data_IF_452549566819
#
_entry.id   IF_452549566819
#
_cell.length_a   1.000
_cell.length_b   1.000
_cell.length_c   1.000
_cell.angle_alpha   90.00
_cell.angle_beta   90.00
_cell.angle_gamma   90.00
#
_symmetry.space_group_name_H-M   'P 1'
#
loop_
_entity.id
_entity.type
_entity.pdbx_description
1 polymer ?
#
# COMPACT_ATOMS: atom_id res chain seq x y z
N UNK A 1 17.19 -14.39 -66.75
CA UNK A 1 17.10 -15.42 -65.77
C UNK A 1 15.49 -15.49 -65.18
N UNK A 2 14.30 -16.09 -65.35
CA UNK A 2 13.00 -15.32 -64.48
C UNK A 2 12.97 -16.07 -63.60
N UNK A 3 12.69 -14.91 -62.53
CA UNK A 3 12.41 -14.75 -61.00
C UNK A 3 11.31 -16.10 -60.70
N UNK A 4 10.96 -16.95 -60.09
CA UNK A 4 10.14 -17.38 -59.73
C UNK A 4 9.47 -17.03 -58.85
N UNK A 5 8.16 -16.75 -59.21
CA UNK A 5 6.90 -16.04 -58.88
C UNK A 5 6.64 -16.73 -57.45
N UNK A 6 6.21 -16.13 -56.19
CA UNK A 6 6.11 -16.63 -55.04
C UNK A 6 4.21 -17.30 -55.45
N UNK A 7 3.60 -18.55 -54.87
CA UNK A 7 2.52 -18.92 -55.22
C UNK A 7 1.36 -18.23 -54.22
N UNK A 8 -0.02 -17.94 -54.28
CA UNK A 8 -0.44 -17.75 -53.25
C UNK A 8 -0.98 -18.90 -52.28
N UNK A 9 -1.05 -19.64 -52.87
CA UNK A 9 -0.73 -20.97 -51.33
C UNK A 9 0.17 -20.96 -50.73
N UNK A 10 1.63 -20.42 -51.24
CA UNK A 10 2.67 -20.60 -50.13
C UNK A 10 2.70 -19.42 -49.47
N UNK A 11 1.89 -18.36 -49.81
CA UNK A 11 1.75 -17.41 -48.81
C UNK A 11 1.13 -17.67 -47.37
N UNK A 12 -0.01 -18.10 -48.16
CA UNK A 12 -1.35 -18.66 -47.22
C UNK A 12 -0.93 -19.63 -45.98
N UNK A 13 0.44 -20.69 -46.53
CA UNK A 13 0.77 -21.61 -45.33
C UNK A 13 1.57 -20.54 -44.35
N UNK A 14 2.19 -19.81 -44.77
CA UNK A 14 2.92 -18.79 -44.25
C UNK A 14 2.50 -18.41 -43.37
N UNK A 15 1.42 -17.37 -43.85
CA UNK A 15 0.74 -16.75 -43.04
C UNK A 15 -0.28 -17.36 -41.87
N UNK A 16 -0.83 -18.50 -42.05
CA UNK A 16 -1.42 -19.17 -40.90
C UNK A 16 -0.58 -19.97 -39.92
N UNK A 17 0.63 -20.96 -40.43
CA UNK A 17 2.13 -20.85 -39.57
C UNK A 17 2.42 -20.16 -38.51
N UNK A 18 2.66 -18.49 -38.91
CA UNK A 18 2.61 -17.32 -38.29
C UNK A 18 1.60 -17.29 -37.38
N UNK A 19 0.60 -16.85 -37.48
CA UNK A 19 -0.55 -16.83 -37.05
C UNK A 19 -0.85 -18.12 -35.92
N UNK A 20 -0.84 -19.26 -36.00
CA UNK A 20 -0.72 -20.32 -34.90
C UNK A 20 0.45 -20.29 -34.10
N UNK A 21 1.75 -19.58 -34.44
CA UNK A 21 2.95 -19.24 -33.55
C UNK A 21 2.12 -18.29 -32.46
N UNK A 22 2.20 -17.24 -32.90
CA UNK A 22 1.45 -15.80 -32.05
C UNK A 22 0.35 -16.47 -31.57
N UNK A 23 -0.56 -17.05 -32.11
CA UNK A 23 -2.26 -17.65 -31.35
C UNK A 23 -1.26 -18.68 -29.68
N UNK A 24 0.07 -18.93 -29.99
CA UNK A 24 0.39 -19.52 -28.63
C UNK A 24 1.33 -19.27 -28.10
N UNK A 25 2.33 -18.21 -28.75
CA UNK A 25 3.28 -17.10 -27.65
C UNK A 25 2.39 -16.27 -27.31
N UNK A 26 1.77 -15.70 -27.80
CA UNK A 26 1.17 -14.25 -27.03
C UNK A 26 0.94 -14.58 -25.70
N UNK A 27 -0.27 -15.45 -25.51
CA UNK A 27 -0.54 -15.93 -23.71
C UNK A 27 0.47 -16.53 -23.10
N UNK A 28 1.37 -16.70 -24.14
CA UNK A 28 2.43 -17.34 -23.03
C UNK A 28 3.40 -15.94 -22.39
N UNK A 29 3.80 -15.12 -23.31
CA UNK A 29 4.73 -14.19 -22.92
C UNK A 29 4.03 -13.05 -22.16
N UNK A 30 2.60 -13.20 -22.06
CA UNK A 30 2.08 -12.15 -20.75
C UNK A 30 1.87 -12.46 -19.33
N UNK A 31 1.51 -14.14 -19.57
CA UNK A 31 1.62 -14.80 -18.57
C UNK A 31 3.07 -14.89 -17.74
N UNK A 32 3.95 -15.13 -18.31
CA UNK A 32 5.38 -15.03 -17.72
C UNK A 32 6.04 -13.64 -17.84
N UNK A 33 5.29 -12.64 -18.21
CA UNK A 33 5.65 -11.01 -18.03
C UNK A 33 4.72 -10.47 -16.58
N UNK A 34 3.76 -11.16 -16.20
CA UNK A 34 3.01 -11.16 -15.09
C UNK A 34 3.45 -11.75 -14.27
N UNK A 35 3.85 -13.14 -14.04
CA UNK A 35 5.02 -13.75 -13.27
C UNK A 35 5.96 -12.81 -12.86
N UNK A 36 7.12 -12.37 -13.80
CA UNK A 36 7.94 -11.47 -12.83
C UNK A 36 7.69 -10.23 -12.59
N UNK A 37 6.30 -9.28 -12.56
CA UNK A 37 5.88 -8.61 -12.38
C UNK A 37 5.67 -8.81 -10.77
N UNK A 38 4.74 -9.86 -10.60
CA UNK A 38 4.24 -10.34 -9.72
C UNK A 38 6.12 -10.58 -8.42
N UNK A 39 6.68 -11.11 -9.00
CA UNK A 39 8.08 -11.45 -8.53
C UNK A 39 9.06 -10.19 -7.90
N UNK A 40 9.01 -9.11 -8.88
CA UNK A 40 8.99 -8.05 -8.41
C UNK A 40 8.51 -7.43 -7.62
N UNK A 41 7.27 -7.33 -7.37
CA UNK A 41 6.54 -6.95 -6.47
C UNK A 41 6.82 -7.21 -4.56
N UNK A 42 6.95 -8.71 -4.64
CA UNK A 42 7.09 -9.34 -3.54
C UNK A 42 8.65 -9.09 -3.13
N UNK A 43 9.57 -9.16 -4.24
CA UNK A 43 10.92 -8.76 -3.76
C UNK A 43 11.00 -7.38 -3.29
N UNK A 44 10.32 -6.36 -3.51
CA UNK A 44 10.58 -5.24 -3.07
C UNK A 44 9.85 -5.17 -1.79
N UNK A 45 8.32 -5.55 -1.27
CA UNK A 45 8.19 -6.56 0.20
C UNK A 45 9.22 -6.63 1.01
N UNK A 46 10.10 -7.94 0.70
CA UNK A 46 11.27 -8.00 1.18
C UNK A 46 12.33 -7.23 1.17
N UNK A 47 12.46 -6.13 0.47
CA UNK A 47 13.46 -4.85 1.05
C UNK A 47 13.08 -4.15 1.85
N UNK A 48 11.75 -4.00 1.87
CA UNK A 48 10.93 -3.24 2.64
C UNK A 48 10.98 -3.99 4.48
N UNK A 49 10.88 -5.33 4.15
CA UNK A 49 11.18 -6.43 5.46
C UNK A 49 12.65 -6.18 5.88
N UNK A 50 13.57 -6.01 4.82
CA UNK A 50 14.90 -5.95 6.09
C UNK A 50 15.16 -4.43 6.21
N UNK A 51 14.71 -3.79 5.43
CA UNK A 51 14.99 -2.35 5.95
C UNK A 51 13.91 -2.25 7.36
N UNK A 52 13.07 -2.77 7.75
CA UNK A 52 12.30 -2.45 9.10
C UNK A 52 13.36 -3.38 9.82
N UNK A 53 14.05 -4.75 9.91
CA UNK A 53 14.93 -5.33 10.56
C UNK A 53 16.18 -4.45 10.81
N UNK A 54 16.71 -3.70 9.72
CA UNK A 54 17.51 -2.97 9.86
C UNK A 54 17.38 -1.83 10.39
N UNK A 55 16.11 -0.82 10.66
CA UNK A 55 15.63 0.36 11.38
C UNK A 55 15.70 -0.46 12.59
N UNK A 56 14.99 -1.69 13.00
CA UNK A 56 14.74 -2.12 14.49
C UNK A 56 16.30 -2.65 15.28
N UNK A 57 17.38 -3.04 14.11
CA UNK A 57 18.10 -3.14 15.10
C UNK A 57 19.24 -1.97 15.20
N UNK A 58 19.04 -0.88 14.71
CA UNK A 58 19.58 0.32 15.23
C UNK A 58 19.03 1.53 16.09
N UNK A 59 17.44 1.06 16.40
CA UNK A 59 16.41 1.89 16.86
C UNK A 59 15.65 1.39 18.28
N UNK A 60 16.21 -0.23 18.22
CA UNK A 60 15.59 -0.95 19.26
C UNK A 60 13.88 -0.79 19.45
N UNK A 61 13.14 -0.71 18.47
CA UNK A 61 11.93 -0.16 17.53
C UNK A 61 11.63 -0.32 16.29
N UNK A 62 10.31 -0.92 15.65
CA UNK A 62 9.56 -0.84 14.42
C UNK A 62 9.60 0.81 14.47
N UNK A 63 9.53 1.43 13.24
CA UNK A 63 9.20 2.55 12.57
C UNK A 63 8.02 2.95 12.91
N UNK A 64 7.03 4.32 13.45
CA UNK A 64 6.16 4.83 13.35
C UNK A 64 5.19 4.80 12.02
N UNK A 65 4.05 4.19 11.90
CA UNK A 65 3.33 4.65 10.34
C UNK A 65 3.17 6.23 10.67
N UNK A 66 3.47 7.12 11.28
CA UNK A 66 3.10 8.12 11.23
C UNK A 66 3.81 8.56 12.49
N UNK A 67 4.98 9.86 12.23
CA UNK A 67 4.96 10.70 13.12
C UNK A 67 4.27 11.43 13.93
N UNK A 68 4.32 11.86 15.29
CA UNK A 68 3.64 13.17 15.40
C UNK A 68 3.25 13.95 14.58
N UNK A 69 2.59 14.99 14.88
CA UNK A 69 2.21 16.59 14.54
C UNK A 69 3.06 17.84 15.22
N UNK A 70 3.87 18.12 14.34
CA UNK A 70 3.84 18.56 12.60
C UNK A 70 3.89 17.96 12.08
N UNK A 71 5.25 17.11 12.20
CA UNK A 71 6.01 16.36 11.07
C UNK A 71 5.69 15.30 9.89
N UNK A 72 4.89 14.42 10.87
CA UNK A 72 3.95 13.33 9.92
C UNK A 72 4.61 12.46 9.06
N UNK A 73 5.98 12.39 9.28
CA UNK A 73 6.52 11.28 8.33
C UNK A 73 6.03 9.76 8.68
N UNK A 74 5.80 8.70 7.66
CA UNK A 74 5.53 7.77 7.20
C UNK A 74 6.43 6.66 8.03
N UNK A 75 6.12 5.70 7.68
CA UNK A 75 7.04 4.57 7.78
C UNK A 75 8.40 4.03 7.16
N UNK A 76 7.39 4.54 5.94
CA UNK A 76 8.39 4.32 4.48
C UNK A 76 9.45 5.84 4.59
N UNK A 77 9.01 6.35 5.02
CA UNK A 77 10.23 7.96 5.12
C UNK A 77 11.78 7.70 6.25
N UNK A 78 11.04 7.13 7.50
CA UNK A 78 11.80 6.58 8.63
C UNK A 78 12.81 5.61 8.14
N UNK A 79 12.18 4.08 7.43
CA UNK A 79 13.15 3.57 6.43
C UNK A 79 13.89 3.27 5.42
N UNK A 80 13.62 4.69 5.07
CA UNK A 80 14.20 5.36 3.65
C UNK A 80 16.30 5.29 3.52
N UNK A 81 16.82 5.23 4.30
CA UNK A 81 18.33 4.53 4.40
C UNK A 81 18.32 3.65 4.27
N UNK A 82 17.60 2.57 4.79
CA UNK A 82 17.66 1.11 4.56
C UNK A 82 17.21 0.68 3.18
N UNK A 83 16.23 1.20 2.65
CA UNK A 83 15.65 0.67 0.91
C UNK A 83 16.81 1.52 -0.36
N UNK A 84 17.87 1.43 -0.37
CA UNK A 84 18.79 2.55 -1.12
C UNK A 84 18.16 3.76 -1.02
N UNK A 85 17.30 4.32 -0.86
CA UNK A 85 17.03 5.99 -0.80
C UNK A 85 17.69 6.68 0.38
N UNK A 86 19.30 6.63 0.61
CA UNK A 86 20.00 7.42 1.40
C UNK A 86 20.18 8.53 1.12
N UNK A 87 20.59 8.82 -0.37
CA UNK A 87 20.74 10.69 -0.91
C UNK A 87 19.40 11.36 -0.39
N UNK A 88 18.15 10.72 -1.18
CA UNK A 88 17.17 11.03 -0.77
C UNK A 88 16.92 11.32 0.50
N UNK A 89 16.96 10.60 1.65
CA UNK A 89 16.94 11.03 3.34
C UNK A 89 17.84 11.92 3.77
N UNK A 90 19.08 11.61 3.75
CA UNK A 90 20.01 12.73 3.79
C UNK A 90 19.87 14.31 2.93
N UNK A 91 18.86 14.43 1.92
CA UNK A 91 18.18 15.87 1.78
C UNK A 91 16.93 16.23 2.42
N UNK A 92 16.62 14.97 3.34
CA UNK A 92 14.86 15.91 3.87
C UNK A 92 15.87 16.37 4.82
N UNK A 93 14.86 17.13 5.37
CA UNK A 93 14.93 18.18 7.27
C UNK A 93 13.86 17.90 7.44
N UNK A 94 14.17 16.43 8.37
CA UNK A 94 13.50 16.23 9.14
C UNK A 94 12.32 17.38 10.47
N UNK A 95 12.97 18.14 10.55
CA UNK A 95 12.83 19.54 12.07
C UNK A 95 11.29 20.22 10.83
N UNK A 96 11.24 19.67 9.98
CA UNK A 96 10.30 20.55 9.11
C UNK A 96 8.72 19.66 8.73
N UNK A 97 7.71 19.76 8.58
CA UNK A 97 6.49 18.75 8.58
C UNK A 97 6.41 18.26 6.81
N UNK A 98 5.92 16.98 6.60
CA UNK A 98 5.87 16.31 5.17
C UNK A 98 4.56 17.01 4.54
N UNK A 99 3.65 18.39 5.58
CA UNK A 99 2.52 18.22 4.52
C UNK A 99 3.12 19.96 4.78
N UNK A 100 2.73 20.63 3.33
CA UNK A 100 2.21 21.92 3.01
C UNK A 100 1.30 21.96 3.33
N UNK A 101 1.38 23.27 4.04
CA UNK A 101 -0.18 23.72 4.92
C UNK A 101 0.47 26.02 4.53
N UNK A 102 -0.63 26.38 4.32
CA UNK A 102 -0.38 27.66 4.38
C UNK A 102 0.16 28.72 5.59
N UNK A 103 0.15 27.86 6.54
CA UNK A 103 0.46 28.14 7.62
C UNK A 103 1.93 27.61 8.45
N UNK A 104 1.98 26.10 7.90
CA UNK A 104 3.03 25.76 7.44
C UNK A 104 3.70 25.43 6.07
N UNK A 105 4.23 26.09 5.41
CA UNK A 105 4.24 25.90 4.43
C UNK A 105 5.47 24.74 4.48
N UNK A 106 5.40 23.60 3.23
CA UNK A 106 6.76 22.85 3.13
C UNK A 106 7.74 24.00 2.52
N UNK A 107 8.76 24.47 3.64
CA UNK A 107 9.88 25.53 3.52
C UNK A 107 10.06 24.41 2.49
N UNK A 108 10.53 25.46 1.12
CA UNK A 108 11.04 25.26 -0.15
C UNK A 108 12.02 23.65 -0.35
N UNK A 109 12.84 23.61 0.90
CA UNK A 109 13.62 22.41 1.62
C UNK A 109 13.03 21.40 1.33
N UNK A 110 12.12 20.61 1.47
CA UNK A 110 11.64 19.57 1.35
C UNK A 110 11.09 18.49 -0.30
N UNK A 111 10.40 20.12 -0.30
CA UNK A 111 9.59 19.29 -2.06
C UNK A 111 10.34 18.52 -2.96
N UNK A 112 11.75 18.91 -3.37
CA UNK A 112 12.44 18.29 -4.25
C UNK A 112 12.65 16.26 -4.07
N UNK A 113 12.61 16.21 -2.37
CA UNK A 113 12.85 15.19 -1.95
C UNK A 113 11.78 14.40 -1.72
N UNK A 114 10.32 14.90 -1.70
CA UNK A 114 9.61 14.13 -1.37
C UNK A 114 8.40 13.97 -2.66
N UNK A 115 9.26 14.55 -3.96
CA UNK A 115 8.76 14.66 -5.12
C UNK A 115 9.63 12.94 -5.83
N UNK A 116 10.89 12.62 -5.11
CA UNK A 116 11.61 11.67 -5.84
C UNK A 116 11.18 10.15 -5.51
N UNK A 117 11.21 9.65 -6.58
CA UNK A 117 10.87 8.49 -7.11
C UNK A 117 11.65 7.47 -6.38
N UNK A 118 10.91 6.53 -5.78
CA UNK A 118 11.80 5.59 -4.81
C UNK A 118 11.00 4.51 -5.94
N UNK A 119 11.90 3.70 -6.56
CA UNK A 119 11.64 2.28 -7.56
C UNK A 119 11.12 1.11 -6.64
N UNK A 120 12.07 0.94 -5.57
CA UNK A 120 11.30 0.19 -4.25
C UNK A 120 10.22 0.00 -3.93
N UNK A 121 9.26 1.31 -3.93
CA UNK A 121 8.15 1.44 -3.73
C UNK A 121 7.04 1.77 -4.74
N UNK A 122 7.21 1.43 -5.84
CA UNK A 122 6.48 0.98 -6.95
C UNK A 122 6.65 -0.74 -7.49
N UNK A 123 4.90 -0.98 -6.86
CA UNK A 123 5.03 -2.45 -7.95
C UNK A 123 4.68 -2.09 -9.10
N UNK A 124 5.10 -3.29 -10.27
CA UNK A 124 5.45 -2.94 -11.07
C UNK A 124 3.45 -3.32 -11.97
N UNK A 125 3.10 -4.41 -11.13
CA UNK A 125 1.83 -4.86 -11.68
C UNK A 125 0.70 -3.98 -11.70
N UNK A 126 0.61 -2.82 -11.03
CA UNK A 126 0.18 -1.18 -11.13
C UNK A 126 0.47 -0.71 -12.27
N UNK A 127 -0.59 -0.36 -13.31
CA UNK A 127 -0.33 0.42 -14.80
C UNK A 127 0.01 1.55 -14.23
N UNK A 128 -0.75 2.14 -13.11
CA UNK A 128 -0.12 3.53 -13.21
C UNK A 128 1.15 4.16 -12.45
N UNK A 129 2.52 4.09 -13.40
CA UNK A 129 3.68 4.01 -12.77
C UNK A 129 4.09 5.31 -12.57
N UNK A 130 3.52 6.75 -13.10
CA UNK A 130 3.79 7.49 -12.77
C UNK A 130 3.32 8.42 -11.97
N UNK A 131 3.43 9.43 -11.21
CA UNK A 131 3.50 10.46 -9.89
C UNK A 131 1.89 11.40 -10.37
N UNK A 132 0.91 10.82 -9.39
CA UNK A 132 -0.90 11.35 -9.24
C UNK A 132 -0.21 12.87 -9.18
N UNK A 133 0.63 13.28 -8.80
CA UNK A 133 0.53 14.72 -8.47
C UNK A 133 2.58 14.75 -8.56
N UNK A 134 3.01 15.94 -9.47
CA UNK A 134 4.25 16.24 -9.57
C UNK A 134 4.84 16.52 -8.65
N UNK A 135 4.56 17.20 -7.25
CA UNK A 135 5.04 17.45 -6.25
C UNK A 135 5.38 16.25 -5.49
N UNK A 136 4.67 15.09 -5.79
CA UNK A 136 5.20 13.87 -4.89
C UNK A 136 5.52 12.64 -5.46
N UNK A 137 6.38 12.16 -4.74
CA UNK A 137 6.50 10.39 -5.05
C UNK A 137 5.65 9.42 -4.99
N UNK A 138 5.13 9.13 -5.62
CA UNK A 138 4.54 7.75 -5.71
C UNK A 138 4.36 6.71 -4.90
N UNK A 139 3.49 5.40 -4.56
CA UNK A 139 3.67 4.75 -3.64
C UNK A 139 2.74 3.46 -3.64
N UNK A 140 3.07 2.34 -3.47
CA UNK A 140 2.28 0.58 -3.78
C UNK A 140 2.33 -0.14 -2.57
N UNK A 141 3.01 0.48 -1.62
CA UNK A 141 3.22 -0.57 -0.51
C UNK A 141 2.66 0.41 1.03
N UNK A 142 1.35 -0.19 1.82
CA UNK A 142 1.16 0.50 2.77
C UNK A 142 1.64 -0.34 4.35
N UNK A 143 1.85 0.76 5.69
CA UNK A 143 2.17 -0.04 6.67
C UNK A 143 0.65 -0.35 7.51
N UNK A 144 0.64 -1.40 8.23
CA UNK A 144 -0.77 -2.20 8.54
C UNK A 144 -1.12 -1.62 10.19
N UNK A 145 -2.28 -0.58 9.84
CA UNK A 145 -1.93 -0.28 11.49
C UNK A 145 -3.53 -0.92 12.34
N UNK A 146 -3.64 -2.35 11.71
CA UNK A 146 -4.34 -3.10 12.82
C UNK A 146 -5.40 -3.82 12.27
N UNK A 147 -6.17 -3.95 13.36
CA UNK A 147 -7.40 -4.92 12.55
C UNK A 147 -8.64 -3.91 12.34
N UNK A 148 -8.34 -2.44 13.05
CA UNK A 148 -9.36 -1.50 12.24
C UNK A 148 -10.31 -1.33 12.70
N UNK A 149 -10.93 -2.48 14.55
CA UNK A 149 -11.79 -2.40 15.21
C UNK A 149 -11.25 -0.63 16.20
N UNK A 150 -10.53 -0.92 16.69
CA UNK A 150 -9.82 -0.18 17.73
C UNK A 150 -10.43 1.30 17.28
N UNK A 151 -10.80 2.28 18.25
CA UNK A 151 -10.80 3.58 18.48
C UNK A 151 -11.71 4.08 16.98
N UNK A 152 -12.73 3.15 16.57
CA UNK A 152 -13.34 3.82 15.35
C UNK A 152 -12.75 3.62 13.81
N UNK A 153 -11.64 2.80 14.02
CA UNK A 153 -10.59 2.17 13.03
C UNK A 153 -9.64 3.54 12.76
N UNK A 154 -8.87 4.41 14.24
CA UNK A 154 -8.27 5.44 13.80
C UNK A 154 -7.06 4.34 14.82
N UNK A 155 -5.80 5.00 14.03
CA UNK A 155 -4.38 4.87 14.35
C UNK A 155 -3.80 5.40 15.22
N UNK A 156 -4.51 6.32 16.09
CA UNK A 156 -4.27 7.13 16.79
C UNK A 156 -4.49 7.31 18.02
N UNK A 157 -3.44 6.89 19.27
CA UNK A 157 -4.02 6.76 20.77
C UNK A 157 -4.89 7.58 21.23
N UNK A 158 -4.75 8.61 20.68
CA UNK A 158 -5.63 9.83 21.64
C UNK A 158 -7.31 9.98 21.19
N UNK A 159 -7.28 9.07 19.41
CA UNK A 159 -8.52 9.02 19.35
C UNK A 159 -10.01 8.61 19.44
N UNK A 160 -9.52 7.42 20.98
CA UNK A 160 -10.44 6.55 21.46
C UNK A 160 -9.49 5.90 22.64
N UNK A 161 -10.18 5.54 23.68
CA UNK A 161 -9.73 5.04 25.04
C UNK A 161 -9.29 3.33 24.81
N UNK A 162 -9.18 2.64 23.62
CA UNK A 162 -9.01 1.68 23.09
C UNK A 162 -7.36 1.44 22.94
N UNK A 163 -6.36 0.45 23.79
CA UNK A 163 -5.27 -0.16 23.08
C UNK A 163 -5.30 -0.21 21.55
N UNK A 164 -4.56 0.50 20.93
CA UNK A 164 -4.18 0.06 19.27
C UNK A 164 -3.96 -0.87 19.26
N UNK A 165 -4.40 -1.87 18.48
CA UNK A 165 -3.75 -3.70 18.25
C UNK A 165 -2.53 -3.91 17.07
N UNK A 166 -2.46 -2.80 16.01
CA UNK A 166 -2.02 -2.83 14.73
C UNK A 166 -0.07 -2.41 15.63
N UNK A 167 0.84 -3.32 14.75
CA UNK A 167 2.13 -2.78 15.19
C UNK A 167 2.31 -1.44 14.53
N UNK A 168 1.96 -0.53 13.38
CA UNK A 168 1.89 0.84 12.87
C UNK A 168 0.95 1.32 13.21
N UNK A 169 0.68 2.89 14.19
CA UNK A 169 0.66 3.77 14.52
C UNK A 169 0.98 5.03 15.12
N UNK A 170 0.33 6.19 15.17
CA UNK A 170 0.82 7.66 15.47
C UNK A 170 1.75 7.17 16.57
N UNK A 171 2.61 7.83 16.28
CA UNK A 171 3.90 7.84 17.43
C UNK A 171 4.34 6.01 18.25
N UNK A 172 3.83 5.39 17.10
CA UNK A 172 4.51 3.89 17.37
C UNK A 172 5.72 3.88 17.70
N UNK A 173 6.20 2.87 18.55
CA UNK A 173 7.67 2.84 19.20
C UNK A 173 7.28 0.99 19.32
N UNK A 174 6.80 0.37 18.98
CA UNK A 174 6.55 -1.19 19.41
C UNK A 174 7.61 -1.57 18.87
N UNK A 175 8.21 -2.89 20.08
CA UNK A 175 9.95 -3.42 19.60
C UNK A 175 9.18 -5.44 19.71
N UNK A 176 9.94 -5.89 19.30
CA UNK A 176 9.81 -7.32 18.44
C UNK A 176 9.06 -7.90 19.80
N UNK A 177 9.55 -7.77 20.84
CA UNK A 177 9.38 -8.44 22.22
C UNK A 177 7.74 -8.06 22.61
N UNK A 178 7.49 -6.78 22.06
CA UNK A 178 5.73 -6.72 22.39
C UNK A 178 4.99 -7.26 20.92
N UNK A 179 5.41 -7.86 20.54
CA UNK A 179 4.67 -8.62 19.28
C UNK A 179 4.42 -10.18 20.00
N UNK A 180 3.45 -10.29 20.65
CA UNK A 180 3.32 -11.80 20.89
C UNK A 180 2.31 -12.62 20.65
N UNK A 181 2.08 -12.14 19.38
CA UNK A 181 1.65 -13.42 18.38
C UNK A 181 2.59 -13.77 17.25
N UNK A 182 3.54 -13.60 17.70
CA UNK A 182 4.70 -13.85 16.97
C UNK A 182 4.51 -13.09 15.42
N UNK A 183 6.57 -12.99 15.34
CA UNK A 183 6.98 -11.92 14.39
C UNK A 183 5.98 -12.57 12.88
N UNK A 184 6.19 -14.17 12.90
CA UNK A 184 5.79 -14.91 11.63
C UNK A 184 3.93 -14.70 11.26
N UNK A 185 3.78 -14.11 12.62
CA UNK A 185 2.03 -13.85 12.51
C UNK A 185 0.97 -12.84 12.44
N UNK A 186 2.15 -11.77 12.17
CA UNK A 186 1.82 -10.68 12.38
C UNK A 186 2.25 -9.76 10.70
N UNK A 187 1.33 -9.65 10.31
CA UNK A 187 1.31 -8.10 9.01
C UNK A 187 1.75 -6.92 9.53
N UNK A 188 3.10 -6.75 8.55
CA UNK A 188 3.42 -5.36 8.97
C UNK A 188 3.25 -4.55 7.64
N UNK A 189 2.96 -4.57 6.24
CA UNK A 189 2.83 -4.35 5.18
C UNK A 189 1.80 -5.18 4.33
N UNK A 190 1.51 -4.22 3.63
CA UNK A 190 1.22 -5.15 2.35
C UNK A 190 1.18 -4.00 0.97
N UNK A 191 0.15 -4.33 0.01
CA UNK A 191 0.29 -3.89 -1.35
C UNK A 191 -1.02 -2.83 -1.23
N UNK A 192 -0.95 -1.63 -1.85
CA UNK A 192 -2.01 -1.07 -2.47
C UNK A 192 -2.08 -0.58 -3.39
N UNK A 193 -3.06 -0.13 -4.46
CA UNK A 193 -2.81 0.34 -5.92
C UNK A 193 -3.10 1.97 -5.70
N UNK A 194 -2.56 2.91 -7.20
CA UNK A 194 -2.66 4.13 -7.23
C UNK A 194 -4.21 4.52 -7.56
N UNK A 195 -4.60 5.56 -7.11
CA UNK A 195 -5.72 6.15 -7.30
C UNK A 195 -5.92 6.85 -8.75
N UNK A 196 -7.09 7.34 -8.88
CA UNK A 196 -7.22 8.48 -10.00
C UNK A 196 -6.64 9.55 -10.02
N UNK A 197 -6.06 9.90 -8.94
CA UNK A 197 -5.21 11.53 -9.08
C UNK A 197 -6.55 12.79 -8.69
N UNK A 198 -7.57 11.86 -9.43
CA UNK A 198 -9.28 13.44 -8.88
C UNK A 198 -9.89 12.76 -8.21
N UNK A 199 -10.64 14.21 -7.52
CA UNK A 199 -11.24 14.22 -6.28
C UNK A 199 -12.57 14.79 -7.27
N UNK A 200 -13.74 14.44 -6.07
CA UNK A 200 -15.01 14.03 -6.88
C UNK A 200 -15.95 13.91 -6.40
N UNK A 201 -16.69 15.33 -5.89
CA UNK A 201 -17.88 15.19 -5.02
C UNK A 201 -18.90 14.38 -6.00
N UNK A 202 -20.02 14.37 -4.72
CA UNK A 202 -21.57 13.73 -5.22
C UNK A 202 -21.50 12.29 -4.40
N UNK A 203 -22.46 11.59 -4.73
CA UNK A 203 -23.36 10.63 -3.65
C UNK A 203 -22.44 9.31 -4.03
N UNK A 204 -21.81 9.34 -4.89
CA UNK A 204 -20.93 8.17 -5.32
C UNK A 204 -19.79 8.13 -6.10
N UNK A 205 -18.99 7.47 -5.61
CA UNK A 205 -17.56 7.10 -6.94
C UNK A 205 -17.76 6.88 -7.60
N UNK A 206 -16.65 7.79 -9.04
CA UNK A 206 -16.77 7.20 -10.51
C UNK A 206 -15.85 5.84 -10.46
N UNK A 207 -14.95 5.37 -9.58
CA UNK A 207 -14.21 4.22 -9.22
C UNK A 207 -14.14 3.56 -8.39
N UNK A 208 -15.16 2.66 -7.63
CA UNK A 208 -15.50 1.77 -5.98
C UNK A 208 -13.86 1.33 -5.43
N UNK A 209 -12.44 1.12 -6.43
CA UNK A 209 -11.78 0.70 -6.04
C UNK A 209 -10.44 1.79 -5.93
N UNK A 210 -10.28 2.86 -6.98
CA UNK A 210 -9.79 3.25 -7.09
C UNK A 210 -10.01 5.20 -5.82
N UNK A 211 -10.79 5.14 -5.79
CA UNK A 211 -11.43 6.69 -4.58
C UNK A 211 -11.41 5.74 -3.63
N UNK A 212 -11.54 6.65 -2.63
CA UNK A 212 -11.87 6.26 -1.07
C UNK A 212 -12.93 7.24 -0.90
N UNK A 213 -14.17 7.04 0.27
CA UNK A 213 -15.18 7.83 0.32
C UNK A 213 -13.97 9.17 1.87
N UNK A 214 -14.43 10.39 1.62
CA UNK A 214 -14.07 10.76 2.99
C UNK A 214 -15.10 11.52 3.60
N UNK A 215 -15.09 11.93 4.61
CA UNK A 215 -16.01 12.79 5.65
C UNK A 215 -15.00 13.94 6.13
N UNK A 216 -16.42 14.97 6.66
CA UNK A 216 -15.83 16.40 6.50
C UNK A 216 -15.19 16.48 8.07
N UNK A 217 -15.19 15.73 9.27
CA UNK A 217 -14.35 16.03 10.33
C UNK A 217 -13.92 14.71 11.19
N UNK A 218 -13.27 14.64 12.06
CA UNK A 218 -12.30 13.85 12.73
C UNK A 218 -13.27 13.11 13.32
N UNK A 219 -14.17 11.72 13.16
CA UNK A 219 -15.29 11.15 13.39
C UNK A 219 -14.92 9.67 13.27
N UNK A 220 -15.08 8.50 14.25
CA UNK A 220 -15.60 7.26 14.37
C UNK A 220 -15.61 7.10 12.99
N UNK A 221 -15.06 5.86 12.46
CA UNK A 221 -15.22 5.05 11.19
C UNK A 221 -16.04 4.05 11.42
N UNK A 222 -17.50 4.04 11.65
CA UNK A 222 -18.41 3.20 11.69
C UNK A 222 -19.41 2.87 10.47
N UNK A 223 -20.17 1.87 9.96
CA UNK A 223 -20.94 1.64 9.41
C UNK A 223 -21.97 2.69 8.78
N UNK A 224 -22.48 3.44 9.64
CA UNK A 224 -22.99 4.31 9.62
C UNK A 224 -22.29 5.85 9.06
N UNK A 225 -20.88 5.97 9.36
CA UNK A 225 -20.37 6.60 8.71
C UNK A 225 -20.08 7.08 7.37
N UNK A 226 -19.76 5.35 6.98
CA UNK A 226 -19.37 5.47 5.87
C UNK A 226 -20.41 5.24 4.76
N UNK A 227 -21.98 5.05 5.25
CA UNK A 227 -23.20 5.31 3.82
C UNK A 227 -23.31 6.41 4.11
N UNK A 228 -23.58 7.58 5.49
CA UNK A 228 -24.01 8.84 5.27
C UNK A 228 -23.41 10.10 5.59
N UNK A 229 -22.11 10.08 6.13
CA UNK A 229 -21.09 11.16 6.38
C UNK A 229 -20.43 10.95 5.05
N UNK A 230 -20.02 10.77 4.11
CA UNK A 230 -18.99 10.91 2.94
C UNK A 230 -19.37 12.27 2.26
N UNK A 231 -18.68 12.98 2.06
CA UNK A 231 -18.84 14.22 1.40
C UNK A 231 -17.74 14.39 -0.10
N UNK A 232 -16.82 13.52 0.06
CA UNK A 232 -16.05 13.48 -1.07
C UNK A 232 -15.41 11.93 -1.78
N UNK A 233 -15.37 12.09 -2.69
CA UNK A 233 -14.55 10.74 -3.41
C UNK A 233 -13.10 11.32 -3.67
N UNK A 234 -12.03 10.90 -2.85
CA UNK A 234 -10.75 11.25 -3.09
C UNK A 234 -10.25 10.33 -4.11
N UNK A 235 -9.39 10.47 -5.15
CA UNK A 235 -8.44 9.79 -6.12
C UNK A 235 -7.37 10.03 -5.55
N UNK A 236 -6.48 10.04 -4.59
CA UNK A 236 -5.37 10.29 -3.62
C UNK A 236 -4.53 9.35 -3.20
N UNK A 237 -5.43 8.28 -3.49
CA UNK A 237 -4.15 6.51 -2.79
C UNK A 237 -3.63 6.38 -3.52
N UNK A 238 -2.29 6.49 -2.62
CA UNK A 238 -0.86 6.16 -2.69
C UNK A 238 0.08 7.17 -3.90
N UNK A 239 -0.59 8.24 -3.54
CA UNK A 239 -0.30 9.55 -4.31
C UNK A 239 1.56 9.91 -3.65
N UNK A 240 1.74 9.53 -2.33
CA UNK A 240 2.73 10.08 -1.59
C UNK A 240 3.28 8.47 -0.96
N UNK A 241 4.65 8.67 -0.63
CA UNK A 241 5.46 7.74 0.51
C UNK A 241 5.71 8.20 1.59
N UNK A 242 6.00 9.74 1.43
CA UNK A 242 6.65 10.76 2.41
C UNK A 242 5.78 10.51 3.78
N UNK A 243 4.38 10.83 3.54
CA UNK A 243 3.21 11.19 4.89
C UNK A 243 2.53 10.25 5.33
N UNK A 244 2.63 9.91 6.74
CA UNK A 244 1.85 8.51 7.44
C UNK A 244 0.43 9.42 7.40
N UNK A 245 -0.44 8.37 6.56
CA UNK A 245 -1.84 8.63 6.01
C UNK A 245 -2.34 7.17 5.94
N UNK A 246 -4.14 7.01 6.43
CA UNK A 246 -4.96 6.01 5.61
C UNK A 246 -5.04 6.36 3.97
N UNK A 247 -4.49 7.98 3.88
CA UNK A 247 -4.71 7.92 2.16
C UNK A 247 -3.46 7.52 1.33
N UNK A 248 -2.06 7.43 1.99
CA UNK A 248 -0.76 7.52 1.58
C UNK A 248 0.22 6.50 1.78
N UNK A 249 -0.10 5.99 2.68
CA UNK A 249 1.49 4.58 3.88
C UNK A 249 1.00 4.07 4.82
N UNK A 250 -0.47 4.37 5.26
CA UNK A 250 -1.20 3.27 6.07
C UNK A 250 -2.44 2.38 5.33
N UNK A 251 -2.46 1.30 6.00
CA UNK A 251 -4.07 0.72 5.92
C UNK A 251 -4.09 -0.25 7.05
N UNK A 252 -5.65 -1.36 7.19
CA UNK A 252 -5.92 -1.97 8.10
C UNK A 252 -6.60 -3.21 7.63
N UNK A 253 -7.13 -3.82 8.36
CA UNK A 253 -7.33 -5.17 8.28
C UNK A 253 -9.29 -5.39 8.13
N UNK A 254 -9.71 -4.09 8.40
CA UNK A 254 -11.07 -4.15 8.44
C UNK A 254 -12.05 -5.01 7.29
N UNK A 255 -11.53 -4.49 6.46
CA UNK A 255 -12.05 -5.08 4.73
C UNK A 255 -10.67 -6.20 4.52
N UNK A 256 -11.36 -6.80 4.33
CA UNK A 256 -10.65 -8.41 3.04
C UNK A 256 -9.89 -7.51 2.03
N UNK A 257 -8.76 -8.48 1.69
CA UNK A 257 -7.54 -8.21 0.22
C UNK A 257 -8.71 -7.80 -0.91
N UNK A 258 -8.54 -6.51 -1.55
CA UNK A 258 -9.44 -6.51 -2.82
C UNK A 258 -11.10 -6.25 -2.84
N UNK A 259 -11.42 -5.97 -1.06
CA UNK A 259 -12.51 -6.16 -0.58
C UNK A 259 -13.08 -5.50 -1.74
N UNK A 260 -14.57 -5.12 -2.83
CA UNK A 260 -15.57 -4.34 -3.11
C UNK A 260 -16.16 -3.39 -3.12
N UNK A 261 -16.01 -3.42 -1.74
CA UNK A 261 -16.91 -2.31 -0.96
C UNK A 261 -15.84 -0.85 -1.14
N UNK A 262 -16.47 0.32 -0.91
CA UNK A 262 -15.24 1.50 -1.63
C UNK A 262 -14.71 1.56 0.13
N UNK A 263 -13.44 2.28 -0.37
CA UNK A 263 -12.95 2.76 1.57
C UNK A 263 -13.05 4.00 1.91
N UNK A 264 -13.39 4.04 3.31
CA UNK A 264 -13.70 5.47 3.77
C UNK A 264 -12.73 5.47 4.84
N UNK A 265 -12.79 6.73 4.77
CA UNK A 265 -12.17 7.68 6.24
C UNK A 265 -12.73 8.59 6.15
N UNK A 266 -11.77 9.72 7.91
CA UNK A 266 -12.03 10.69 8.90
C UNK A 266 -10.70 10.97 8.83
N UNK A 267 -11.07 12.56 8.76
CA UNK A 267 -9.35 13.39 9.05
C UNK A 267 -7.88 12.63 8.74
N UNK A 268 -8.11 11.66 7.70
CA UNK A 268 -7.04 11.11 7.47
C UNK A 268 -6.24 10.00 7.81
N UNK A 269 -6.98 9.97 9.22
CA UNK A 269 -6.56 8.89 10.51
C UNK A 269 -7.42 7.93 10.90
N UNK A 270 -8.22 8.19 10.76
CA UNK A 270 -9.44 7.16 11.09
C UNK A 270 -9.59 5.98 9.71
N UNK A 271 -9.49 5.03 9.35
CA UNK A 271 -10.03 4.82 8.12
C UNK A 271 -10.89 3.18 8.25
N UNK A 272 -10.93 2.88 7.28
CA UNK A 272 -11.11 1.40 6.72
C UNK A 272 -10.69 1.35 5.45
N UNK A 273 -9.08 1.00 5.62
CA UNK A 273 -8.50 0.91 3.65
C UNK A 273 -8.32 -0.06 3.40
N UNK A 274 -8.63 -0.74 2.62
CA UNK A 274 -8.34 -2.30 2.27
C UNK A 274 -6.69 -2.22 1.64
N UNK A 275 -6.17 -3.74 1.80
CA UNK A 275 -5.38 -4.11 0.92
C UNK A 275 -5.98 -4.00 -0.29
N UNK A 276 -4.78 -3.91 -1.45
CA UNK A 276 -5.67 -3.91 -3.13
C UNK A 276 -4.21 -4.36 -3.62
N UNK A 277 -4.32 -5.08 -5.13
CA UNK A 277 -3.56 -5.06 -5.78
C UNK A 277 -3.79 -5.19 -7.00
N UNK A 278 -3.12 -5.51 -8.02
CA UNK A 278 -3.47 -6.02 -9.41
C UNK A 278 -3.17 -8.07 -9.63
N UNK A 279 -2.81 -7.90 -8.63
CA UNK A 279 -2.35 -9.92 -8.80
C UNK A 279 -3.66 -10.36 -8.94
N UNK A 280 -3.89 -11.30 -9.83
CA UNK A 280 -5.27 -12.11 -9.42
C UNK A 280 -5.06 -12.95 -8.49
N UNK A 281 -6.26 -12.97 -8.11
CA UNK A 281 -6.82 -13.71 -6.33
C UNK A 281 -6.72 -13.03 -5.51
N UNK A 282 -5.57 -12.12 -5.32
CA UNK A 282 -5.10 -11.31 -3.67
C UNK A 282 -4.13 -10.47 -3.37
N UNK A 283 -3.62 -9.91 -2.49
CA UNK A 283 -2.54 -9.60 -2.04
C UNK A 283 -1.40 -10.19 -2.00
N UNK A 284 -0.23 -9.35 -1.80
CA UNK A 284 1.24 -9.87 -1.12
C UNK A 284 1.07 -8.99 0.34
N UNK A 285 1.46 -9.58 1.23
CA UNK A 285 1.82 -9.23 2.64
C UNK A 285 3.11 -9.73 3.07
N UNK A 286 3.65 -8.82 3.90
CA UNK A 286 4.80 -8.49 4.33
C UNK A 286 4.87 -8.98 5.77
N UNK A 287 5.17 -9.91 6.27
CA UNK A 287 4.90 -10.12 8.04
C UNK A 287 6.37 -9.57 8.80
N UNK A 288 6.08 -9.33 10.22
CA UNK A 288 7.01 -8.83 11.02
C UNK A 288 8.43 -9.53 10.82
N UNK A 289 8.42 -10.74 10.76
CA UNK A 289 9.90 -11.67 11.08
C UNK A 289 10.30 -11.48 9.39
N UNK A 290 9.99 -10.61 7.97
CA UNK A 290 10.51 -10.46 6.85
C UNK A 290 9.81 -11.35 5.48
N UNK A 291 9.21 -11.88 5.93
CA UNK A 291 8.31 -13.11 4.91
C UNK A 291 7.44 -12.34 4.59
N UNK A 292 7.21 -12.73 2.96
CA UNK A 292 6.25 -12.47 2.13
C UNK A 292 5.06 -13.74 2.36
N UNK A 293 3.86 -13.20 2.09
CA UNK A 293 2.91 -14.63 2.14
C UNK A 293 1.90 -13.44 1.18
N UNK A 294 1.43 -14.72 0.11
CA UNK A 294 0.40 -14.21 -0.93
C UNK A 294 -1.19 -14.16 -0.41
N UNK A 295 -1.85 -13.75 -0.06
CA UNK A 295 -3.18 -13.62 0.97
C UNK A 295 -4.44 -13.39 -0.21
N UNK A 296 -5.31 -14.63 -0.08
CA UNK A 296 -6.60 -14.78 -0.97
C UNK A 296 -7.83 -13.92 -1.06
N UNK A 297 -8.36 -13.04 -1.85
CA UNK A 297 -9.47 -12.69 -1.91
C UNK A 297 -10.85 -13.27 -0.75
N UNK A 298 -10.48 -14.41 -1.25
CA UNK A 298 -11.55 -15.37 -0.51
C UNK A 298 -11.02 -15.71 1.31
N UNK A 299 -10.09 -15.14 1.58
CA UNK A 299 -9.39 -15.17 2.96
C UNK A 299 -10.72 -15.21 4.19
N UNK A 300 -10.94 -15.43 5.56
CA UNK A 300 -12.18 -15.23 5.98
C UNK A 300 -11.69 -14.03 6.90
N UNK A 301 -12.83 -13.31 7.62
CA UNK A 301 -12.50 -11.88 7.83
C UNK A 301 -12.00 -12.26 9.47
N UNK A 302 -11.84 -13.63 9.83
CA UNK A 302 -11.39 -13.75 11.24
C UNK A 302 -10.08 -13.67 10.94
N UNK A 303 -9.39 -14.85 9.87
CA UNK A 303 -7.70 -14.87 9.56
C UNK A 303 -7.20 -13.87 9.19
N UNK A 304 -8.09 -13.10 8.51
CA UNK A 304 -7.35 -11.73 7.91
C UNK A 304 -7.26 -10.83 9.02
N UNK A 305 -8.11 -10.75 10.17
CA UNK A 305 -7.89 -9.86 11.28
C UNK A 305 -6.61 -10.04 11.96
N UNK A 306 -6.82 -11.59 12.51
CA UNK A 306 -6.09 -12.48 13.37
C UNK A 306 -4.46 -11.53 12.83
N UNK A 307 -4.41 -11.95 11.60
CA UNK A 307 -2.55 -11.67 11.86
C UNK A 307 -2.37 -10.10 11.72
N UNK A 308 -3.73 -9.34 12.13
CA UNK A 308 -3.68 -7.67 11.40
C UNK A 308 -2.70 -7.41 12.94
N UNK A 309 -3.22 -8.29 14.55
CA UNK A 309 -2.85 -8.00 15.77
C UNK A 309 -1.67 -8.20 16.29
N UNK A 310 -1.04 -7.30 16.76
CA UNK A 310 0.38 -8.11 17.51
C UNK A 310 0.26 -8.42 19.19
N UNK A 311 -1.18 -9.04 19.53
CA UNK A 311 -0.91 -9.16 20.76
C UNK A 311 -2.60 -9.73 21.47
N UNK A 312 -3.40 -10.02 20.36
CA UNK A 312 -4.28 -10.71 20.32
C UNK A 312 -4.66 -12.36 20.63
N UNK A 313 -3.18 -13.04 20.63
CA UNK A 313 -3.11 -14.13 21.32
C UNK A 313 -4.36 -15.26 19.72
N UNK A 314 -4.24 -14.98 18.80
CA UNK A 314 -4.89 -15.63 17.41
C UNK A 314 -3.80 -16.43 17.28
N UNK A 315 -4.37 -18.12 16.97
CA UNK A 315 -3.22 -18.85 16.45
C UNK A 315 -3.90 -19.28 14.84
N UNK A 316 -3.28 -18.87 13.90
CA UNK A 316 -3.21 -19.14 12.72
C UNK A 316 -2.81 -20.09 11.43
N UNK A 317 -2.95 -21.23 11.18
CA UNK A 317 -2.32 -21.75 10.51
C UNK A 317 -2.01 -21.23 8.92
N UNK A 318 -0.87 -21.40 8.64
CA UNK A 318 -0.17 -20.79 7.18
C UNK A 318 -1.16 -21.30 6.21
N UNK A 319 -1.87 -22.16 5.76
CA UNK A 319 -3.05 -22.50 5.12
C UNK A 319 -4.20 -21.82 4.85
N UNK A 320 -4.96 -21.02 6.06
CA UNK A 320 -5.90 -20.10 5.90
C UNK A 320 -5.87 -18.67 5.25
N UNK A 321 -4.62 -18.51 4.88
CA UNK A 321 -4.36 -17.22 4.14
C UNK A 321 -4.18 -17.36 2.83
#
# INVERSE_FOLDING_TARGET
>A
MPRRGFTLIELLVVIAIIAVLIALLLPAVQAAREAARRSQCTNNLKQIGLALHNYEGTHERLPSARTGSPHLWSALAQILPNVEGGAVFNSINFNHTSLPSATQPLGVTNTTSVSSIIATYLCPSDPRQARLDPGFGPNNYVANAGTGLQNGGSFRPEDGPQAIDGVFFERSGVRYAEITDGLSNTAAFSETIKGTGLDTAGAAPQDRLLQYGQGPSLTPVTDAFCAGSITLWGGQRGREWARGSFIYASFNHFLTPNNQAFDCLSGNVGGRMAARSFHSGGVNVLFADGHVQFAKNTVSVSTWRAIASRNGGEVISADQL
#
